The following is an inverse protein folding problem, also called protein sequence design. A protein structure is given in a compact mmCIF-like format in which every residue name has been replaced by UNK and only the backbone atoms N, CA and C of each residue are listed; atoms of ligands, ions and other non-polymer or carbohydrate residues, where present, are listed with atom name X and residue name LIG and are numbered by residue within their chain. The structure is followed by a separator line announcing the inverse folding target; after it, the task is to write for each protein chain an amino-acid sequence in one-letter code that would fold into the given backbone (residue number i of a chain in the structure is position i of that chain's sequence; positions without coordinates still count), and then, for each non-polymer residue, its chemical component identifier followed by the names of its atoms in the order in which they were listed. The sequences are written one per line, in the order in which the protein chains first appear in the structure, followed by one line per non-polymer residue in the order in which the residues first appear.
data_IF_130004321616
#
_entry.id   IF_130004321616
#
_cell.length_a   1.000
_cell.length_b   1.000
_cell.length_c   1.000
_cell.angle_alpha   90.00
_cell.angle_beta   90.00
_cell.angle_gamma   90.00
#
_symmetry.space_group_name_H-M   'P 1'
#
loop_
_entity.id
_entity.type
_entity.pdbx_description
1 polymer ?
#
# COMPACT_ATOMS: atom_id res chain seq x y z
N UNK A 1 -43.79 -1.29 -6.93
CA UNK A 1 -43.24 -1.07 -8.10
C UNK A 1 -41.98 -0.86 -7.56
N UNK A 2 -40.97 -2.13 -7.80
CA UNK A 2 -39.65 -2.36 -7.38
C UNK A 2 -38.46 -1.94 -6.40
N UNK A 3 -38.41 -2.98 -5.48
CA UNK A 3 -37.16 -2.61 -4.44
C UNK A 3 -35.98 -2.96 -4.89
N UNK A 4 -35.18 -1.50 -5.11
CA UNK A 4 -33.95 -1.55 -5.18
C UNK A 4 -32.64 -2.07 -4.15
N UNK A 5 -32.81 -3.24 -4.14
CA UNK A 5 -31.66 -3.83 -3.21
C UNK A 5 -30.61 -3.56 -3.75
N UNK A 6 -29.58 -2.17 -3.05
CA UNK A 6 -28.19 -2.37 -3.60
C UNK A 6 -27.49 -3.18 -2.15
N UNK A 7 -27.36 -3.83 -3.00
CA UNK A 7 -25.78 -4.81 -2.11
C UNK A 7 -25.05 -3.85 -1.30
N UNK A 8 -24.82 -4.17 -0.06
CA UNK A 8 -23.63 -3.96 0.67
C UNK A 8 -22.13 -4.42 0.14
N UNK A 9 -21.94 -3.63 -0.59
CA UNK A 9 -20.31 -3.32 -0.54
C UNK A 9 -19.73 -2.71 0.42
N UNK A 10 -19.68 -3.32 1.39
CA UNK A 10 -19.15 -3.32 2.67
C UNK A 10 -17.65 -3.88 2.59
N UNK A 11 -16.95 -2.63 1.93
CA UNK A 11 -15.88 -2.68 1.63
C UNK A 11 -15.38 -2.94 3.34
N UNK A 12 -15.45 -3.34 3.79
CA UNK A 12 -14.29 -3.57 5.10
C UNK A 12 -12.85 -3.32 4.62
N UNK A 13 -12.75 -2.53 4.85
CA UNK A 13 -10.91 -1.92 4.94
C UNK A 13 -10.42 -3.61 5.93
N UNK A 14 -9.66 -4.18 5.09
CA UNK A 14 -9.11 -5.02 5.41
C UNK A 14 -8.51 -4.77 6.95
N UNK A 15 -9.08 -5.11 8.01
CA UNK A 15 -8.06 -4.55 9.61
C UNK A 15 -7.52 -5.38 9.94
N UNK A 16 -6.10 -4.80 9.69
CA UNK A 16 -4.80 -5.27 10.57
C UNK A 16 -4.19 -6.73 10.11
N UNK A 17 -5.17 -7.55 8.95
CA UNK A 17 -4.34 -8.27 8.11
C UNK A 17 -3.10 -8.29 7.70
N UNK A 18 -1.97 -8.29 8.50
CA UNK A 18 -0.99 -8.89 7.41
C UNK A 18 -1.11 -9.66 6.45
N UNK A 19 -1.32 -9.47 5.29
CA UNK A 19 -1.58 -10.53 4.81
C UNK A 19 0.48 -10.71 4.72
N UNK A 20 0.48 -12.18 4.63
CA UNK A 20 2.04 -12.17 4.39
C UNK A 20 2.30 -11.56 3.28
N UNK A 21 2.44 -10.56 2.97
CA UNK A 21 3.47 -9.58 2.03
C UNK A 21 4.73 -10.27 1.88
N UNK A 22 5.18 -10.53 0.41
CA UNK A 22 6.43 -11.45 0.35
C UNK A 22 7.48 -10.76 0.38
N UNK A 23 8.53 -11.02 1.24
CA UNK A 23 9.61 -10.05 1.62
C UNK A 23 10.01 -9.60 0.46
N UNK A 24 9.89 -10.43 -0.40
CA UNK A 24 10.54 -9.43 -2.18
C UNK A 24 9.53 -7.79 -1.99
N UNK A 25 8.46 -7.96 -2.15
CA UNK A 25 7.66 -6.57 -2.23
C UNK A 25 8.04 -6.14 -1.33
N UNK A 26 8.21 -5.99 0.29
CA UNK A 26 8.60 -5.26 1.26
C UNK A 26 9.66 -4.71 0.09
N UNK A 27 10.90 -5.44 0.34
CA UNK A 27 11.88 -4.96 -0.37
C UNK A 27 11.80 -3.71 -1.34
N UNK A 28 11.06 -4.34 -2.51
CA UNK A 28 11.00 -3.58 -3.63
C UNK A 28 10.00 -2.12 -3.07
N UNK A 29 8.94 -2.39 -2.11
CA UNK A 29 8.66 -1.52 -1.71
C UNK A 29 9.33 0.14 -0.87
N UNK A 30 10.43 -0.61 -0.04
CA UNK A 30 11.61 0.53 0.65
C UNK A 30 12.20 0.98 -0.26
N UNK A 31 12.77 -0.31 -1.45
CA UNK A 31 13.03 1.07 -2.26
C UNK A 31 12.73 2.26 -3.35
N UNK A 32 11.58 1.72 -3.59
CA UNK A 32 10.31 2.87 -4.33
C UNK A 32 10.69 3.77 -3.31
N UNK A 33 10.04 3.58 -1.53
CA UNK A 33 10.08 4.63 -0.95
C UNK A 33 11.60 5.58 -0.60
N UNK A 34 12.52 4.57 -0.43
CA UNK A 34 13.84 5.58 -0.24
C UNK A 34 13.97 6.29 -1.45
N UNK A 35 14.23 5.96 -2.51
CA UNK A 35 13.96 6.94 -3.87
C UNK A 35 13.39 7.89 -3.76
N UNK A 36 12.13 7.64 -3.08
CA UNK A 36 11.24 8.84 -3.57
C UNK A 36 11.74 9.48 -2.20
N UNK A 37 12.04 9.52 -1.14
CA UNK A 37 12.59 10.24 -0.13
C UNK A 37 14.35 11.41 -0.73
N UNK A 38 14.88 10.41 -1.22
CA UNK A 38 16.11 11.13 -1.97
C UNK A 38 15.77 12.14 -2.88
N UNK A 39 14.44 12.10 -3.73
CA UNK A 39 14.53 13.24 -4.41
C UNK A 39 13.34 13.82 -4.29
N UNK A 40 13.08 13.52 -3.43
CA UNK A 40 12.08 14.74 -2.44
C UNK A 40 12.17 14.59 -0.70
N UNK A 41 12.72 15.20 -0.62
CA UNK A 41 13.20 15.34 1.08
C UNK A 41 12.20 16.55 1.48
N UNK A 42 11.73 17.31 1.54
CA UNK A 42 10.27 17.90 1.88
C UNK A 42 8.98 16.93 1.80
N UNK A 43 8.92 16.12 1.30
CA UNK A 43 7.73 14.95 1.64
C UNK A 43 8.15 13.68 2.56
N UNK A 44 8.90 13.75 2.55
CA UNK A 44 9.94 12.47 2.84
C UNK A 44 9.09 12.27 4.22
N UNK A 45 8.30 11.13 4.81
CA UNK A 45 7.82 10.61 6.34
C UNK A 45 6.72 10.86 6.39
N UNK A 46 5.83 11.97 5.18
CA UNK A 46 4.46 12.20 5.18
C UNK A 46 3.78 11.08 3.96
N UNK A 47 4.45 10.13 3.61
CA UNK A 47 3.91 8.96 2.77
C UNK A 47 2.78 7.99 3.93
N UNK A 48 1.90 7.45 3.61
CA UNK A 48 1.27 6.65 4.52
C UNK A 48 1.86 4.87 4.39
N UNK A 49 2.33 5.11 2.69
CA UNK A 49 2.75 3.73 2.57
C UNK A 49 3.16 3.87 1.11
N UNK A 50 3.68 2.42 0.70
CA UNK A 50 3.73 2.44 -0.78
C UNK A 50 2.85 0.97 -1.14
N UNK A 51 2.24 1.66 -2.43
CA UNK A 51 1.28 0.47 -3.15
C UNK A 51 2.17 -0.23 -4.00
N UNK A 52 2.45 -1.76 -4.42
CA UNK A 52 3.15 -2.65 -4.91
C UNK A 52 2.65 -2.96 -5.81
N UNK A 53 2.75 -3.82 -6.83
CA UNK A 53 1.70 -4.80 -7.64
C UNK A 53 2.56 -6.12 -7.74
N UNK A 54 2.25 -7.37 -6.97
CA UNK A 54 3.23 -8.50 -6.40
C UNK A 54 3.72 -9.34 -7.91
N UNK A 55 3.13 -8.96 -9.13
CA UNK A 55 3.59 -9.53 -10.38
C UNK A 55 5.18 -8.30 -11.03
N UNK A 56 4.54 -7.39 -11.20
CA UNK A 56 5.65 -6.43 -11.86
C UNK A 56 6.66 -5.91 -10.46
N UNK A 57 6.29 -5.66 -9.22
CA UNK A 57 7.13 -5.12 -8.51
C UNK A 57 6.85 -3.67 -8.80
N UNK A 58 6.32 -2.97 -9.30
CA UNK A 58 6.32 -1.97 -9.54
C UNK A 58 5.20 -1.26 -8.56
N UNK A 59 5.55 0.02 -8.20
CA UNK A 59 4.88 0.92 -7.09
C UNK A 59 4.57 1.86 -7.16
N UNK A 60 4.22 2.53 -6.17
CA UNK A 60 3.74 4.05 -6.33
C UNK A 60 3.91 4.47 -4.63
N UNK A 61 4.04 5.44 -4.14
CA UNK A 61 4.07 5.90 -2.92
C UNK A 61 3.06 6.63 -2.34
N UNK A 62 2.02 6.51 -1.61
CA UNK A 62 0.77 6.85 -1.31
C UNK A 62 0.56 7.54 -0.30
N UNK A 63 0.25 8.93 -0.23
CA UNK A 63 0.22 9.88 0.80
C UNK A 63 -1.04 9.83 1.78
N UNK A 64 -2.15 9.32 0.76
CA UNK A 64 -3.66 9.18 1.57
C UNK A 64 -3.93 8.01 2.32
N UNK A 65 -4.39 8.06 3.58
CA UNK A 65 -4.73 7.33 4.61
C UNK A 65 -5.58 6.15 4.23
N UNK A 66 -6.51 6.22 2.76
CA UNK A 66 -7.02 5.01 2.04
C UNK A 66 -6.44 5.15 0.78
N UNK A 67 -6.06 4.76 -0.06
CA UNK A 67 -5.43 4.36 -1.43
C UNK A 67 -6.60 3.60 -1.70
N UNK A 68 -6.82 4.05 -3.18
CA UNK A 68 -7.84 3.10 -3.74
C UNK A 68 -6.66 1.62 -4.40
N UNK A 69 -6.55 0.78 -4.23
CA UNK A 69 -5.84 -0.31 -4.98
C UNK A 69 -6.54 -1.26 -5.78
N UNK A 70 -5.82 -1.71 -7.01
CA UNK A 70 -5.96 -2.44 -7.91
C UNK A 70 -5.92 -3.99 -7.31
N UNK A 71 -6.58 -4.53 -8.20
CA UNK A 71 -6.90 -5.99 -7.78
C UNK A 71 -5.20 -6.85 -7.05
N UNK A 72 -4.01 -6.70 -7.80
CA UNK A 72 -2.91 -7.08 -8.07
C UNK A 72 -2.22 -6.61 -7.25
N UNK A 73 -2.69 -4.84 -6.67
CA UNK A 73 -1.63 -4.43 -5.90
C UNK A 73 -1.55 -4.89 -4.36
N UNK A 74 -0.71 -4.43 -3.49
CA UNK A 74 -0.49 -4.56 -2.35
C UNK A 74 0.11 -3.45 -1.42
N UNK A 75 -0.86 -2.65 -0.48
CA UNK A 75 -0.45 -2.02 0.14
C UNK A 75 0.69 -1.97 1.17
N UNK A 76 1.84 -1.37 1.43
CA UNK A 76 2.93 -1.99 2.31
C UNK A 76 3.04 -0.37 2.94
N UNK A 77 2.47 -0.94 3.93
CA UNK A 77 2.59 0.23 5.29
C UNK A 77 4.23 0.57 5.47
N UNK A 78 4.75 2.28 5.96
CA UNK A 78 5.98 2.45 5.98
C UNK A 78 6.51 1.28 7.50
N UNK A 79 5.88 1.40 8.41
CA UNK A 79 5.77 0.49 9.29
C UNK A 79 6.77 -0.69 9.15
N UNK A 80 6.16 -1.48 8.02
CA UNK A 80 6.21 -3.11 7.81
C UNK A 80 7.33 -2.80 6.75
N UNK A 81 7.77 -1.72 6.51
CA UNK A 81 9.30 -1.51 5.55
C UNK A 81 10.17 -1.48 6.58
N UNK A 82 10.08 -0.76 7.36
CA UNK A 82 11.20 -0.50 8.94
C UNK A 82 11.16 -1.98 9.55
N UNK A 83 10.51 -2.55 9.97
CA UNK A 83 10.18 -3.99 10.18
C UNK A 83 11.21 -4.73 9.63
N UNK A 84 11.32 -4.49 8.66
CA UNK A 84 11.91 -5.43 7.28
C UNK A 84 13.12 -5.32 7.44
N UNK A 85 13.41 -4.37 8.00
CA UNK A 85 14.93 -3.44 7.56
C UNK A 85 15.61 -3.97 8.85
N UNK A 86 15.41 -4.39 10.05
CA UNK A 86 15.51 -3.97 11.72
C UNK A 86 15.18 -5.39 11.66
#
# INVERSE_FOLDING_TARGET
MYALRQEQAKFTAPKNQSPLIDPALIRAAGQIYYIHCEVHPEIAGQASGVAINHITHRGKVIFTHQPVLLPQECFVPLSQIESHMY
#
